data_IF_606489822314
#
_entry.id   IF_606489822314
#
_cell.length_a   1.000
_cell.length_b   1.000
_cell.length_c   1.000
_cell.angle_alpha   90.00
_cell.angle_beta   90.00
_cell.angle_gamma   90.00
#
_symmetry.space_group_name_H-M   'P 1'
#
loop_
_entity.id
_entity.type
_entity.pdbx_description
1 polymer ?
#
# COMPACT_ATOMS: atom_id res chain seq x y z
N UNK A 1 12.26 -4.94 -7.39
CA UNK A 1 11.71 -3.56 -6.35
C UNK A 1 10.89 -2.43 -7.41
N UNK A 2 9.57 -2.50 -7.56
CA UNK A 2 8.75 -1.33 -8.34
C UNK A 2 8.22 -0.46 -7.25
N UNK A 3 8.33 0.79 -7.66
CA UNK A 3 7.89 1.86 -6.83
C UNK A 3 6.98 2.55 -7.14
N UNK A 4 5.85 2.82 -6.18
CA UNK A 4 4.42 3.44 -6.74
C UNK A 4 3.99 4.07 -5.89
N UNK A 5 3.37 5.29 -6.90
CA UNK A 5 2.94 6.51 -5.77
C UNK A 5 1.07 5.55 -5.67
N UNK A 6 0.68 6.53 -4.45
CA UNK A 6 -0.20 5.79 -3.54
C UNK A 6 -1.58 5.71 -4.40
N UNK A 7 -1.94 6.34 -5.82
CA UNK A 7 -2.84 5.99 -6.24
C UNK A 7 -2.87 5.37 -7.44
N UNK A 8 -1.83 5.07 -7.71
CA UNK A 8 -1.20 3.46 -8.85
C UNK A 8 -1.07 2.38 -8.10
N UNK A 9 -0.53 2.60 -6.82
CA UNK A 9 -1.13 1.25 -5.92
C UNK A 9 -2.37 1.14 -5.80
N UNK A 10 -3.24 1.66 -5.46
CA UNK A 10 -4.73 1.50 -4.95
C UNK A 10 -5.60 1.63 -6.36
N UNK A 11 -5.00 1.84 -7.40
CA UNK A 11 -5.87 1.19 -8.74
C UNK A 11 -5.27 0.06 -9.37
N UNK A 12 -4.01 -0.75 -8.90
CA UNK A 12 -3.70 -1.81 -9.17
C UNK A 12 -4.16 -2.50 -8.43
N UNK A 13 -4.43 -2.73 -7.30
CA UNK A 13 -5.15 -3.85 -6.17
C UNK A 13 -6.27 -3.51 -5.81
N UNK A 14 -7.28 -2.49 -6.15
CA UNK A 14 -8.47 -1.78 -5.77
C UNK A 14 -9.25 -3.41 -5.82
N UNK A 15 -9.24 -4.21 -6.60
CA UNK A 15 -10.02 -5.29 -6.68
C UNK A 15 -8.96 -6.42 -5.75
N UNK A 16 -7.92 -6.47 -5.69
CA UNK A 16 -7.98 -7.58 -4.51
C UNK A 16 -7.63 -7.31 -2.97
N UNK A 17 -7.76 -5.93 -2.68
CA UNK A 17 -7.53 -5.54 -1.61
C UNK A 17 -9.35 -5.16 -0.97
N UNK A 18 -9.91 -5.62 -0.22
CA UNK A 18 -10.99 -5.06 0.14
C UNK A 18 -10.59 -4.35 1.15
N UNK A 19 -10.40 -3.14 0.76
CA UNK A 19 -10.33 -2.23 1.80
C UNK A 19 -10.80 -0.98 0.71
N UNK A 20 -11.49 0.25 1.24
CA UNK A 20 -11.88 1.00 0.51
C UNK A 20 -10.43 2.34 0.83
N UNK A 21 -10.39 3.31 -0.59
CA UNK A 21 -9.16 4.01 -0.88
C UNK A 21 -8.69 4.89 0.96
N UNK A 22 -9.49 5.21 1.34
CA UNK A 22 -9.86 6.39 2.70
C UNK A 22 -8.84 4.88 3.97
N UNK A 23 -9.58 4.49 3.77
CA UNK A 23 -8.85 2.85 4.67
C UNK A 23 -7.52 2.48 4.29
N UNK A 24 -7.15 2.34 3.25
CA UNK A 24 -5.74 2.48 2.48
C UNK A 24 -4.59 2.97 3.07
N UNK A 25 -5.37 4.51 2.90
CA UNK A 25 -4.65 5.43 2.92
C UNK A 25 -4.36 6.01 4.72
N UNK A 26 -4.85 5.59 5.27
CA UNK A 26 -4.75 5.71 6.91
C UNK A 26 -3.54 4.22 6.96
N UNK A 27 -3.72 3.14 6.81
CA UNK A 27 -2.65 2.21 6.46
C UNK A 27 -1.33 2.72 5.81
N UNK A 28 -1.24 3.32 4.61
CA UNK A 28 0.08 3.59 4.67
C UNK A 28 0.45 4.60 5.31
N UNK A 29 -0.11 5.47 5.67
CA UNK A 29 0.18 6.52 6.88
C UNK A 29 0.72 5.98 8.13
N UNK A 30 0.46 4.38 8.10
CA UNK A 30 0.88 3.87 9.91
C UNK A 30 2.04 3.94 9.64
N UNK A 31 3.00 4.27 11.17
CA UNK A 31 4.54 3.37 10.72
C UNK A 31 4.70 2.06 10.65
N UNK A 32 5.52 1.73 9.61
CA UNK A 32 6.46 0.91 9.57
C UNK A 32 6.02 -0.28 8.21
N UNK A 33 5.00 0.84 7.81
CA UNK A 33 4.12 0.37 5.98
C UNK A 33 5.33 0.90 5.18
N UNK A 34 5.65 -0.30 4.82
CA UNK A 34 6.69 0.15 3.33
C UNK A 34 6.67 1.18 2.41
N UNK A 35 7.19 2.31 2.92
CA UNK A 35 7.19 3.82 2.03
C UNK A 35 8.29 4.21 2.53
N UNK A 36 8.39 5.62 1.45
CA UNK A 36 9.31 6.55 2.01
C UNK A 36 8.56 7.82 1.34
N UNK A 37 8.62 8.83 1.76
CA UNK A 37 8.47 10.76 1.09
C UNK A 37 9.23 10.88 0.14
N UNK A 38 8.31 11.52 -0.92
CA UNK A 38 9.23 12.08 -1.85
C UNK A 38 8.28 13.45 -1.43
N UNK A 39 8.97 14.46 -1.02
CA UNK A 39 8.04 15.69 -0.94
C UNK A 39 7.06 15.00 0.30
N UNK A 40 6.00 15.57 0.23
CA UNK A 40 4.41 15.13 0.98
C UNK A 40 3.71 14.16 0.01
N UNK A 41 4.63 13.41 -0.90
CA UNK A 41 3.63 11.90 -1.63
C UNK A 41 4.40 10.90 -0.85
N UNK A 42 3.32 9.80 -0.23
CA UNK A 42 4.53 8.76 -0.14
C UNK A 42 4.38 7.96 -1.54
N UNK A 43 5.84 7.23 -1.79
CA UNK A 43 6.22 6.10 -2.43
C UNK A 43 6.09 4.80 -1.96
N UNK A 44 5.34 3.94 -2.44
CA UNK A 44 5.35 2.33 -1.89
C UNK A 44 6.09 1.51 -2.32
N UNK A 45 6.77 1.17 -1.54
CA UNK A 45 7.32 -0.44 -2.35
C UNK A 45 6.44 -1.32 -2.21
N UNK A 46 6.15 -1.99 -3.53
CA UNK A 46 5.20 -2.43 -3.76
C UNK A 46 5.17 -4.01 -3.32
N UNK A 47 6.42 -4.55 -3.46
CA UNK A 47 6.59 -6.21 -3.17
C UNK A 47 6.63 -6.17 -1.50
N UNK A 48 7.35 -5.61 -0.77
CA UNK A 48 7.19 -4.85 0.38
C UNK A 48 5.86 -4.69 1.42
N UNK A 49 5.39 -4.01 0.39
CA UNK A 49 3.48 -3.41 1.13
C UNK A 49 2.75 -4.51 0.85
N UNK A 50 2.77 -5.36 -0.16
CA UNK A 50 2.08 -6.67 -0.64
C UNK A 50 1.86 -7.37 0.77
N UNK A 51 3.36 -7.86 0.84
CA UNK A 51 4.62 -8.53 2.47
C UNK A 51 3.52 -8.17 3.56
N UNK A 52 3.34 -6.89 3.93
CA UNK A 52 3.24 -6.19 4.67
C UNK A 52 1.61 -6.47 5.24
N UNK A 53 1.14 -5.71 3.86
CA UNK A 53 -0.95 -6.52 4.30
C UNK A 53 -1.15 -7.63 4.21
N UNK A 54 -0.29 -8.98 3.73
CA UNK A 54 -0.45 -9.74 3.85
C UNK A 54 -0.64 -10.46 5.26
N UNK A 55 0.44 -10.03 5.97
CA UNK A 55 1.17 -10.12 7.14
C UNK A 55 0.21 -9.96 8.30
N UNK A 56 0.36 -8.30 8.37
CA UNK A 56 -0.73 -7.62 9.38
C UNK A 56 -2.29 -7.42 9.18
N UNK A 57 -2.52 -7.33 7.64
CA UNK A 57 -4.49 -7.23 7.33
C UNK A 57 -5.16 -8.57 6.65
N UNK A 58 -4.14 -9.73 6.64
CA UNK A 58 -4.39 -11.08 5.85
C UNK A 58 -5.37 -10.72 4.88
N UNK A 59 -4.63 -9.80 3.76
CA UNK A 59 -5.65 -9.07 2.57
C UNK A 59 -4.69 -10.30 1.37
N UNK A 60 -5.71 -11.12 0.85
CA UNK A 60 -5.22 -11.72 -0.51
C UNK A 60 -5.09 -11.18 -1.55
N UNK A 61 -3.79 -10.18 -1.48
CA UNK A 61 -3.68 -9.56 -3.05
C UNK A 61 -2.49 -10.91 -4.04
N UNK A 62 -3.27 -10.48 -5.32
CA UNK A 62 -2.78 -11.82 -6.18
C UNK A 62 -2.63 -10.65 -7.47
#
# INVERSE_FOLDING_TARGET
MTILSFPKFYKKYKDSIDVGRESLRKIVKRKGFPCFMVGSQPRIIEEEAIEYLKTNYGFQIR
#
